data_IF_922273277608
#
_entry.id   IF_922273277608
#
_cell.length_a   1.000
_cell.length_b   1.000
_cell.length_c   1.000
_cell.angle_alpha   90.00
_cell.angle_beta   90.00
_cell.angle_gamma   90.00
#
_symmetry.space_group_name_H-M   'P 1'
#
loop_
_entity.id
_entity.type
_entity.pdbx_description
1 polymer ?
#
# COMPACT_ATOMS: atom_id res chain seq x y z
N UNK A 1 -4.46 -14.23 -2.27
CA UNK A 1 -4.61 -14.97 -1.13
C UNK A 1 -3.51 -14.79 -0.30
N UNK A 2 -2.63 -15.22 -0.90
CA UNK A 2 -1.00 -14.69 -0.19
C UNK A 2 -0.64 -13.71 0.59
N UNK A 3 -0.89 -12.67 0.27
CA UNK A 3 -0.33 -11.23 0.78
C UNK A 3 -1.78 -10.53 2.17
N UNK A 4 -0.63 -10.17 3.15
CA UNK A 4 -1.38 -10.10 4.05
C UNK A 4 -1.98 -8.20 4.55
N UNK A 5 -0.78 -7.49 3.73
CA UNK A 5 -1.30 -6.67 3.71
C UNK A 5 -0.97 -5.74 2.62
N UNK A 6 -1.94 -5.02 2.19
CA UNK A 6 -1.20 -4.06 0.48
C UNK A 6 -1.48 -2.36 1.31
N UNK A 7 -0.05 -1.42 1.22
CA UNK A 7 0.00 -0.32 0.87
C UNK A 7 -0.22 0.37 -0.17
N UNK A 8 -1.68 0.64 -0.82
CA UNK A 8 -1.64 1.40 -2.16
C UNK A 8 -1.89 2.54 -1.78
N UNK A 9 -0.84 4.17 -2.81
CA UNK A 9 -0.71 5.08 -2.42
C UNK A 9 -2.01 5.68 -2.53
N UNK A 10 -2.75 6.29 -1.60
CA UNK A 10 -3.58 7.08 -1.52
C UNK A 10 -3.74 8.61 -2.11
N UNK A 11 -3.28 8.70 -3.46
CA UNK A 11 -2.86 9.70 -4.16
C UNK A 11 -4.34 10.72 -4.55
N UNK A 12 -5.51 9.87 -4.62
CA UNK A 12 -6.93 10.32 -4.43
C UNK A 12 -7.47 9.49 -3.93
N UNK A 13 -8.88 8.99 -3.20
CA UNK A 13 -9.69 8.22 -2.33
C UNK A 13 -10.22 7.41 -3.51
N UNK A 14 -10.48 8.00 -4.92
CA UNK A 14 -11.02 6.83 -6.08
C UNK A 14 -9.52 5.87 -6.30
N UNK A 15 -8.33 6.24 -5.78
CA UNK A 15 -7.16 5.48 -6.97
C UNK A 15 -7.44 3.99 -6.15
N UNK A 16 -7.35 4.08 -4.62
CA UNK A 16 -7.41 2.64 -3.83
C UNK A 16 -8.51 2.03 -4.00
N UNK A 17 -9.77 2.82 -3.79
CA UNK A 17 -11.30 1.82 -4.29
C UNK A 17 -11.26 1.53 -5.76
N UNK A 18 -10.81 2.08 -6.69
CA UNK A 18 -10.77 1.28 -8.27
C UNK A 18 -9.65 0.25 -7.71
N UNK A 19 -8.76 -0.14 -7.62
CA UNK A 19 -7.52 -0.54 -7.17
C UNK A 19 -8.63 -2.40 -6.29
N UNK A 20 -8.66 -1.72 -4.92
CA UNK A 20 -10.19 -2.45 -4.62
C UNK A 20 -11.20 -3.62 -5.09
N UNK A 21 -12.02 -2.73 -6.41
CA UNK A 21 -12.66 -2.73 -6.97
C UNK A 21 -11.69 -4.20 -7.95
N UNK A 22 -11.10 -3.72 -8.58
CA UNK A 22 -10.22 -4.78 -9.44
C UNK A 22 -9.70 -5.63 -9.25
N UNK A 23 -9.11 -5.69 -7.98
CA UNK A 23 -8.72 -7.03 -7.79
C UNK A 23 -9.47 -7.62 -6.48
N UNK A 24 -10.77 -7.32 -6.04
CA UNK A 24 -11.17 -8.13 -5.18
C UNK A 24 -10.86 -8.12 -3.51
N UNK A 25 -9.36 -7.53 -3.53
CA UNK A 25 -8.46 -7.75 -2.23
C UNK A 25 -9.40 -7.45 -1.16
N UNK A 26 -9.07 -8.23 0.27
CA UNK A 26 -9.85 -7.42 1.60
C UNK A 26 -9.55 -6.22 1.69
N UNK A 27 -10.54 -5.22 1.71
CA UNK A 27 -10.48 -3.77 2.28
C UNK A 27 -9.93 -4.15 3.77
N UNK A 28 -9.91 -4.53 4.48
CA UNK A 28 -9.20 -4.59 5.85
C UNK A 28 -7.81 -5.10 6.05
N UNK A 29 -7.45 -5.34 5.00
CA UNK A 29 -5.67 -5.25 4.90
C UNK A 29 -5.10 -4.07 3.73
N UNK A 30 -6.23 -3.59 3.14
CA UNK A 30 -5.86 -2.33 2.64
C UNK A 30 -5.63 -1.17 3.18
N UNK A 31 -4.19 -0.83 3.50
CA UNK A 31 -3.86 0.79 3.91
C UNK A 31 -4.09 0.77 5.67
N UNK A 32 -4.09 -0.30 6.50
CA UNK A 32 -4.63 -0.38 7.71
C UNK A 32 -3.53 0.22 8.57
N UNK A 33 -2.78 1.14 8.57
CA UNK A 33 -2.08 1.92 9.01
C UNK A 33 -2.67 3.34 8.96
N UNK A 34 -3.76 3.98 7.92
CA UNK A 34 -3.78 5.04 6.95
C UNK A 34 -2.69 5.61 5.31
N UNK A 35 -3.55 5.84 5.16
CA UNK A 35 -2.49 6.22 3.80
C UNK A 35 -2.53 7.73 3.96
N UNK A 36 -1.91 8.47 2.47
CA UNK A 36 -1.73 9.79 2.07
C UNK A 36 -2.69 10.14 2.19
N UNK A 37 -3.92 10.58 2.09
CA UNK A 37 -5.17 11.35 2.68
C UNK A 37 -4.79 11.61 3.55
N UNK A 38 -4.35 11.40 5.19
CA UNK A 38 -4.46 11.31 6.56
C UNK A 38 -2.90 11.86 6.39
N UNK A 39 -1.89 11.40 6.03
CA UNK A 39 -0.44 11.23 5.94
C UNK A 39 0.46 11.91 5.69
N UNK A 40 -0.37 12.74 4.57
CA UNK A 40 0.34 13.54 3.67
C UNK A 40 1.21 12.52 2.52
N UNK A 41 1.07 13.13 1.32
CA UNK A 41 2.02 12.61 0.18
C UNK A 41 3.36 13.95 -0.88
N UNK A 42 4.42 13.79 0.27
CA UNK A 42 5.72 14.59 -0.21
C UNK A 42 6.38 13.25 -1.64
N UNK A 43 5.59 13.73 -3.03
CA UNK A 43 6.05 12.77 -3.47
C UNK A 43 7.30 12.11 -4.01
N UNK A 44 8.48 12.56 -4.12
CA UNK A 44 9.70 11.80 -4.28
C UNK A 44 10.15 10.87 -2.72
N UNK A 45 9.02 10.86 -1.83
CA UNK A 45 9.73 10.30 -0.35
C UNK A 45 8.77 9.15 -0.21
N UNK A 46 7.21 9.62 -0.69
CA UNK A 46 5.80 8.59 -0.99
C UNK A 46 5.98 7.35 -0.47
N UNK A 47 6.98 6.31 -2.11
CA UNK A 47 7.15 5.23 -1.87
C UNK A 47 8.06 4.68 -0.77
N UNK A 48 8.87 5.34 -0.59
CA UNK A 48 9.92 4.96 0.78
C UNK A 48 8.86 4.93 2.33
N UNK A 49 7.92 5.84 2.19
CA UNK A 49 6.96 6.15 3.25
C UNK A 49 6.01 5.07 3.39
N UNK A 50 5.64 4.32 2.61
CA UNK A 50 4.99 3.33 2.20
C UNK A 50 5.40 2.14 2.78
N UNK A 51 6.91 2.01 2.59
CA UNK A 51 7.35 0.65 2.56
C UNK A 51 8.01 0.91 3.96
N UNK A 52 8.25 2.10 4.58
CA UNK A 52 8.10 2.04 5.56
C UNK A 52 7.18 1.30 6.67
N UNK A 53 5.50 1.69 6.26
CA UNK A 53 4.51 1.52 6.98
C UNK A 53 4.41 0.16 7.11
N UNK A 54 4.42 -0.45 5.53
CA UNK A 54 4.88 -1.83 5.33
C UNK A 54 5.28 -2.94 5.84
N UNK A 55 7.02 -2.78 6.05
CA UNK A 55 7.88 -3.48 6.93
C UNK A 55 7.07 -3.17 8.49
N UNK A 56 7.21 -1.99 9.18
CA UNK A 56 6.93 -2.18 10.56
C UNK A 56 5.40 -3.01 10.21
N UNK A 57 4.81 -2.89 9.67
CA UNK A 57 3.13 -3.19 10.03
C UNK A 57 3.55 -5.15 9.95
N UNK A 58 3.63 -5.44 9.15
CA UNK A 58 4.27 -6.66 9.00
C UNK A 58 5.27 -7.50 10.06
N UNK A 59 5.71 -6.58 10.96
CA UNK A 59 6.96 -6.63 11.63
C UNK A 59 5.93 -6.72 13.14
N UNK A 60 4.93 -5.91 13.20
CA UNK A 60 4.60 -5.59 14.28
C UNK A 60 3.05 -6.51 14.31
N UNK A 61 2.78 -6.97 13.03
CA UNK A 61 1.36 -8.02 13.70
C UNK A 61 2.08 -9.22 13.26
N UNK A 62 3.30 -10.02 13.13
CA UNK A 62 3.55 -11.23 12.73
C UNK A 62 2.85 -11.70 11.55
N UNK A 63 2.78 -10.77 10.37
CA UNK A 63 2.21 -11.38 9.51
C UNK A 63 3.70 -11.52 8.17
N UNK A 64 3.38 -12.14 7.20
CA UNK A 64 4.42 -12.81 6.34
C UNK A 64 4.61 -11.89 4.86
N UNK A 65 3.44 -11.73 4.00
CA UNK A 65 3.81 -11.29 2.81
C UNK A 65 2.70 -9.98 3.10
N UNK A 66 3.72 -9.10 2.42
CA UNK A 66 3.10 -7.03 2.33
C UNK A 66 3.19 -6.96 0.71
N UNK A 67 2.77 -6.08 -0.02
CA UNK A 67 2.33 -5.70 -0.98
C UNK A 67 2.19 -3.80 -1.13
N UNK A 68 2.91 -3.05 -1.62
CA UNK A 68 2.75 -2.00 -2.16
C UNK A 68 2.98 -1.74 -3.33
N UNK A 69 1.89 -0.51 -3.79
CA UNK A 69 2.02 0.05 -4.93
C UNK A 69 1.47 1.43 -5.03
N UNK A 70 2.28 2.21 -6.30
CA UNK A 70 1.53 3.29 -6.44
C UNK A 70 1.11 3.68 -7.45
N UNK A 71 0.39 4.46 -8.19
CA UNK A 71 -0.34 5.29 -9.27
C UNK A 71 0.93 6.14 -9.89
N UNK A 72 1.66 6.62 -10.98
CA UNK A 72 2.36 7.82 -11.41
C UNK A 72 1.88 8.29 -12.45
N UNK A 73 1.88 9.41 -12.45
CA UNK A 73 1.87 10.50 -13.83
C UNK A 73 2.02 9.44 -15.03
N UNK A 74 1.13 9.54 -16.44
CA UNK A 74 1.38 9.02 -17.25
C UNK A 74 0.94 7.79 -17.42
N UNK A 75 0.27 7.61 -16.51
CA UNK A 75 -0.85 5.60 -16.42
C UNK A 75 -0.04 4.79 -15.91
N UNK A 76 1.64 5.27 -15.02
CA UNK A 76 2.29 4.43 -15.21
C UNK A 76 1.92 3.53 -13.43
N UNK A 77 2.32 2.42 -12.88
CA UNK A 77 2.36 2.14 -11.82
C UNK A 77 3.86 1.57 -11.46
N UNK A 78 4.38 1.16 -9.92
CA UNK A 78 5.14 -0.06 -9.66
C UNK A 78 4.64 -0.37 -8.59
N UNK A 79 5.18 -1.80 -8.60
CA UNK A 79 4.38 -2.64 -6.98
C UNK A 79 5.95 -3.39 -6.82
N UNK A 80 5.81 -3.63 -4.95
CA UNK A 80 6.94 -4.14 -4.83
C UNK A 80 5.79 -5.09 -3.81
N UNK A 81 6.63 -6.44 -3.47
CA UNK A 81 6.22 -7.59 -2.59
C UNK A 81 7.37 -7.63 -1.52
N UNK A 82 6.98 -7.57 -0.64
CA UNK A 82 8.32 -8.05 -0.02
C UNK A 82 7.67 -9.27 1.76
N UNK A 83 8.71 -10.09 2.15
CA UNK A 83 8.38 -11.14 2.86
C UNK A 83 8.95 -10.39 4.55
N UNK A 84 8.75 -10.54 5.35
CA UNK A 84 9.30 -10.89 6.71
C UNK A 84 9.97 -11.73 7.15
N UNK A 85 10.93 -11.75 7.36
CA UNK A 85 11.91 -12.73 8.32
C UNK A 85 11.42 -12.80 9.29
#
# INVERSE_FOLDING_TARGET
DDIDLFEINEAFASVPLAWLKATGADPARLNASGGAIALGHPLGASGAKLMTTLVHALRRTGKRYGMQSMCEGGGLANVTIVERL
#
